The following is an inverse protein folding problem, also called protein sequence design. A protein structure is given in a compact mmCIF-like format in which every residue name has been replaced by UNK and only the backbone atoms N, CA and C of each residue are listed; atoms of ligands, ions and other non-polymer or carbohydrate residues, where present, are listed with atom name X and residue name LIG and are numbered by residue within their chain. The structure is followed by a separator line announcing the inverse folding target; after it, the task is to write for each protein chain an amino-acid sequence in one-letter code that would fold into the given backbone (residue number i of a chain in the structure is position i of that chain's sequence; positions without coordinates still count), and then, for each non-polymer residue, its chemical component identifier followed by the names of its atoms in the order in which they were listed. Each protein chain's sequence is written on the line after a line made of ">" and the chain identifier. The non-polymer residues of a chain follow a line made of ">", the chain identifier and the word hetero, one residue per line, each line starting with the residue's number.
data_IF_679315160269
#
_entry.id   IF_679315160269
#
_cell.length_a   1.000
_cell.length_b   1.000
_cell.length_c   1.000
_cell.angle_alpha   90.00
_cell.angle_beta   90.00
_cell.angle_gamma   90.00
#
_symmetry.space_group_name_H-M   'P 1'
#
loop_
_entity.id
_entity.type
_entity.pdbx_description
1 polymer ?
#
# COMPACT_ATOMS: atom_id res chain seq x y z
N UNK A 1 34.98 10.34 -42.42
CA UNK A 1 34.36 11.33 -43.60
C UNK A 1 33.50 9.93 -44.70
N UNK A 2 32.86 9.75 -43.98
CA UNK A 2 31.35 8.97 -45.00
C UNK A 2 30.02 9.44 -44.07
N UNK A 3 29.52 10.27 -44.71
CA UNK A 3 27.93 10.39 -43.71
C UNK A 3 27.29 9.64 -44.80
N UNK A 4 26.39 9.05 -44.02
CA UNK A 4 25.13 8.05 -44.27
C UNK A 4 23.76 8.50 -43.67
N UNK A 5 22.91 8.86 -44.50
CA UNK A 5 21.92 9.64 -44.09
C UNK A 5 21.37 8.17 -44.07
N UNK A 6 20.20 8.33 -42.60
CA UNK A 6 18.62 7.25 -42.95
C UNK A 6 17.96 7.41 -43.27
N UNK A 7 17.01 6.93 -44.13
CA UNK A 7 15.40 7.66 -44.81
C UNK A 7 14.77 7.34 -43.52
N UNK A 8 13.74 8.41 -43.49
CA UNK A 8 12.43 8.50 -42.73
C UNK A 8 11.39 7.96 -43.77
N UNK A 9 10.43 7.04 -43.48
CA UNK A 9 8.95 6.84 -44.19
C UNK A 9 8.11 7.27 -42.96
N UNK A 10 7.56 8.39 -43.76
CA UNK A 10 5.93 8.47 -43.31
C UNK A 10 4.97 7.75 -43.59
N UNK A 11 3.68 7.59 -43.10
CA UNK A 11 2.28 7.28 -43.85
C UNK A 11 2.27 6.13 -42.56
N UNK A 12 0.95 6.98 -41.60
CA UNK A 12 -0.22 7.18 -40.90
C UNK A 12 -1.40 6.42 -42.13
N UNK A 13 -1.92 5.81 -41.32
CA UNK A 13 -3.74 5.04 -41.19
C UNK A 13 -3.75 4.82 -39.70
N UNK A 14 -5.14 4.77 -39.32
CA UNK A 14 -5.73 3.89 -38.22
C UNK A 14 -6.59 3.43 -37.80
N UNK A 15 -6.68 2.78 -37.14
CA UNK A 15 -7.78 1.33 -36.76
C UNK A 15 -8.76 2.01 -36.35
N UNK A 16 -9.66 1.73 -37.38
CA UNK A 16 -11.15 1.94 -37.10
C UNK A 16 -11.75 1.89 -35.75
N UNK A 17 -12.96 1.57 -35.93
CA UNK A 17 -13.65 1.84 -33.85
C UNK A 17 -14.46 0.51 -34.03
N UNK A 18 -14.13 -0.36 -32.66
CA UNK A 18 -15.11 -0.93 -31.44
C UNK A 18 -15.79 -0.21 -30.83
N UNK A 19 -17.02 0.28 -31.41
CA UNK A 19 -18.27 -0.14 -31.00
C UNK A 19 -19.23 -1.03 -30.18
N UNK A 20 -19.68 -1.58 -29.76
CA UNK A 20 -20.67 -2.15 -29.22
C UNK A 20 -20.17 -2.54 -27.71
N UNK A 21 -20.30 -1.74 -26.45
CA UNK A 21 -21.58 -1.18 -25.65
C UNK A 21 -22.48 -2.54 -25.18
N UNK A 22 -22.21 -2.68 -24.43
CA UNK A 22 -22.43 -3.62 -22.71
C UNK A 22 -21.85 -4.30 -22.16
N UNK A 23 -20.99 -5.09 -22.01
CA UNK A 23 -20.59 -6.53 -21.09
C UNK A 23 -20.09 -5.84 -19.85
N UNK A 24 -19.54 -4.99 -19.45
CA UNK A 24 -18.83 -5.28 -17.97
C UNK A 24 -18.79 -3.60 -17.22
N UNK A 25 -19.91 -3.14 -17.70
CA UNK A 25 -20.34 -2.22 -16.31
C UNK A 25 -20.30 -2.81 -14.80
N UNK A 26 -19.90 -3.91 -14.43
CA UNK A 26 -20.05 -4.51 -13.33
C UNK A 26 -18.96 -5.19 -12.66
N UNK A 27 -17.86 -5.27 -13.39
CA UNK A 27 -16.67 -5.81 -12.62
C UNK A 27 -15.89 -5.01 -11.72
N UNK A 28 -16.39 -3.54 -11.34
CA UNK A 28 -15.70 -2.70 -10.77
C UNK A 28 -16.45 -2.56 -9.16
N UNK A 29 -16.63 -3.61 -8.83
CA UNK A 29 -16.79 -3.88 -7.10
C UNK A 29 -15.44 -5.12 -6.96
N UNK A 30 -14.15 -4.35 -6.95
CA UNK A 30 -13.06 -4.52 -6.32
C UNK A 30 -12.81 -6.50 -6.22
N UNK A 31 -12.65 -6.99 -7.41
CA UNK A 31 -11.90 -8.24 -7.12
C UNK A 31 -12.21 -9.57 -6.37
N UNK A 32 -13.73 -9.74 -5.89
CA UNK A 32 -14.12 -10.85 -5.34
C UNK A 32 -13.41 -12.26 -6.23
N UNK A 33 -13.29 -13.15 -6.13
CA UNK A 33 -13.49 -14.44 -6.61
C UNK A 33 -13.96 -14.81 -7.49
N UNK A 34 -14.20 -13.87 -8.56
CA UNK A 34 -15.00 -13.84 -9.93
C UNK A 34 -13.51 -13.40 -10.79
N UNK A 35 -12.80 -12.76 -10.71
CA UNK A 35 -11.78 -13.27 -11.41
C UNK A 35 -10.67 -14.60 -12.05
N UNK A 36 -11.37 -15.56 -10.69
CA UNK A 36 -10.80 -17.33 -11.43
C UNK A 36 -11.81 -17.82 -12.13
N UNK A 37 -13.01 -16.83 -12.76
CA UNK A 37 -13.51 -17.02 -14.31
C UNK A 37 -12.67 -17.35 -15.88
N UNK A 38 -12.01 -16.24 -15.38
CA UNK A 38 -11.28 -15.73 -16.77
C UNK A 38 -10.11 -17.05 -16.92
N UNK A 39 -9.75 -17.52 -15.60
CA UNK A 39 -8.68 -18.24 -15.67
C UNK A 39 -8.99 -19.53 -16.41
N UNK A 40 -9.77 -19.96 -16.98
CA UNK A 40 -10.84 -21.48 -17.80
C UNK A 40 -9.89 -22.14 -19.22
N UNK A 41 -8.67 -20.80 -18.90
CA UNK A 41 -8.32 -21.55 -20.74
C UNK A 41 -6.87 -22.09 -20.60
N UNK A 42 -5.69 -21.78 -19.44
CA UNK A 42 -4.25 -22.00 -19.27
C UNK A 42 -4.04 -22.53 -18.01
N UNK A 43 -3.72 -24.12 -17.61
CA UNK A 43 -2.32 -24.67 -17.12
C UNK A 43 -3.61 -25.85 -16.84
N UNK A 44 -2.39 -26.97 -16.74
CA UNK A 44 -2.88 -28.28 -15.93
C UNK A 44 -2.58 -28.25 -14.98
N UNK A 45 -4.32 -28.31 -14.47
CA UNK A 45 -4.54 -29.38 -13.07
C UNK A 45 -5.62 -28.98 -12.35
N UNK A 46 -7.07 -29.41 -12.53
CA UNK A 46 -7.71 -28.65 -12.35
C UNK A 46 -7.93 -28.84 -10.32
N UNK A 47 -7.97 -30.31 -10.41
CA UNK A 47 -7.77 -31.09 -8.69
C UNK A 47 -6.70 -29.91 -8.31
N UNK A 48 -5.46 -29.35 -8.36
CA UNK A 48 -5.05 -28.67 -7.69
C UNK A 48 -5.60 -26.57 -7.62
N UNK A 49 -6.38 -26.70 -8.42
CA UNK A 49 -6.42 -25.15 -8.75
C UNK A 49 -8.26 -25.10 -7.84
N UNK A 50 -9.23 -25.91 -7.72
CA UNK A 50 -10.23 -26.51 -7.01
C UNK A 50 -9.86 -26.93 -5.77
N UNK A 51 -8.94 -27.29 -5.23
CA UNK A 51 -8.31 -27.24 -3.82
C UNK A 51 -7.99 -26.32 -3.26
N UNK A 52 -7.44 -25.59 -4.10
CA UNK A 52 -6.36 -23.84 -4.18
C UNK A 52 -7.89 -23.40 -3.72
N UNK A 53 -8.95 -23.03 -4.75
CA UNK A 53 -10.15 -22.51 -4.41
C UNK A 53 -10.74 -22.98 -3.22
N UNK A 54 -11.13 -24.13 -2.55
CA UNK A 54 -11.88 -24.48 -1.84
C UNK A 54 -11.40 -24.20 -0.55
N UNK A 55 -10.20 -23.92 -0.36
CA UNK A 55 -9.37 -23.40 0.62
C UNK A 55 -9.59 -21.74 0.81
N UNK A 56 -9.62 -21.19 -0.11
CA UNK A 56 -9.60 -19.62 -0.15
C UNK A 56 -10.93 -19.40 0.13
N UNK A 57 -12.14 -20.25 -0.54
CA UNK A 57 -13.36 -19.99 -0.14
C UNK A 57 -14.03 -20.39 1.41
N UNK A 58 -13.38 -21.52 2.40
CA UNK A 58 -13.53 -21.58 3.74
C UNK A 58 -12.82 -20.91 4.24
N UNK A 59 -11.69 -20.04 3.92
CA UNK A 59 -11.18 -19.07 5.02
C UNK A 59 -11.90 -17.82 4.48
N UNK A 60 -12.52 -17.21 3.71
CA UNK A 60 -13.31 -16.59 3.56
C UNK A 60 -14.68 -16.40 4.46
N UNK A 61 -15.00 -17.54 4.46
CA UNK A 61 -16.17 -17.88 4.94
C UNK A 61 -16.02 -18.08 6.49
N UNK A 62 -14.79 -18.76 7.08
CA UNK A 62 -14.14 -18.54 8.35
C UNK A 62 -13.60 -16.81 8.93
N UNK A 63 -13.28 -15.72 8.22
CA UNK A 63 -13.09 -14.14 8.25
C UNK A 63 -14.66 -13.73 8.58
N UNK A 64 -15.76 -13.96 7.28
CA UNK A 64 -16.87 -13.37 7.56
C UNK A 64 -17.08 -13.90 9.04
N UNK A 65 -17.41 -14.94 9.45
CA UNK A 65 -18.08 -15.33 10.71
C UNK A 65 -17.13 -14.74 12.14
N UNK A 66 -15.74 -14.86 11.52
CA UNK A 66 -15.48 -14.23 13.05
C UNK A 66 -16.16 -12.53 13.16
N UNK A 67 -15.95 -11.92 11.78
CA UNK A 67 -16.39 -10.29 11.91
C UNK A 67 -17.69 -10.35 12.34
N UNK A 68 -18.74 -11.31 11.90
CA UNK A 68 -19.73 -11.19 12.24
C UNK A 68 -20.12 -11.61 13.70
N UNK A 69 -19.40 -12.65 14.29
CA UNK A 69 -20.01 -13.07 15.80
C UNK A 69 -18.66 -11.83 16.79
N UNK A 70 -18.19 -10.83 16.07
CA UNK A 70 -17.46 -9.49 17.16
C UNK A 70 -18.24 -8.22 16.39
N UNK A 71 -19.36 -8.41 16.18
CA UNK A 71 -19.60 -7.16 15.51
C UNK A 71 -19.94 -5.95 16.52
N UNK A 72 -20.14 -6.31 17.45
CA UNK A 72 -20.93 -5.55 18.26
C UNK A 72 -19.10 -5.52 19.99
N UNK A 73 -18.10 -6.79 19.88
CA UNK A 73 -17.20 -6.46 20.18
C UNK A 73 -15.95 -5.36 19.80
N UNK A 74 -15.04 -5.24 20.79
CA UNK A 74 -14.16 -4.53 19.99
C UNK A 74 -13.35 -5.14 19.38
N UNK A 75 -12.64 -5.36 18.18
CA UNK A 75 -11.91 -6.17 17.56
C UNK A 75 -10.37 -5.90 18.04
N UNK A 76 -10.31 -4.62 18.30
CA UNK A 76 -8.63 -4.86 19.03
C UNK A 76 -8.36 -5.67 20.29
N UNK A 77 -9.24 -6.54 20.43
CA UNK A 77 -9.14 -7.23 21.77
C UNK A 77 -8.57 -8.73 20.98
N UNK A 78 -9.22 -9.31 19.61
CA UNK A 78 -8.68 -10.20 19.33
C UNK A 78 -7.76 -10.36 18.19
N UNK A 79 -6.78 -8.88 18.53
CA UNK A 79 -5.40 -8.83 17.46
C UNK A 79 -4.43 -9.92 16.58
N UNK A 80 -4.47 -11.27 18.25
CA UNK A 80 -4.07 -12.31 17.65
C UNK A 80 -4.77 -13.58 16.54
N UNK A 81 -5.86 -13.51 16.72
CA UNK A 81 -6.43 -14.15 15.86
C UNK A 81 -6.62 -13.13 14.20
N UNK A 82 -6.75 -11.60 14.38
CA UNK A 82 -6.68 -11.09 12.72
C UNK A 82 -5.27 -10.96 12.41
N UNK A 83 -4.26 -10.96 13.05
CA UNK A 83 -3.21 -11.55 12.43
C UNK A 83 -2.37 -12.96 12.31
N UNK A 84 -3.15 -13.79 12.67
CA UNK A 84 -3.34 -14.89 11.90
C UNK A 84 -4.12 -15.15 10.82
N UNK A 85 -4.96 -14.83 10.97
CA UNK A 85 -5.69 -14.72 8.81
C UNK A 85 -4.84 -13.79 8.54
N UNK A 86 -4.07 -13.14 8.45
CA UNK A 86 -3.08 -11.82 7.94
C UNK A 86 -1.95 -12.88 7.91
N UNK A 87 -1.57 -13.82 8.33
CA UNK A 87 -0.64 -14.11 7.95
C UNK A 87 -0.63 -15.85 7.42
N UNK A 88 -1.84 -16.28 7.45
CA UNK A 88 -2.20 -17.77 6.70
C UNK A 88 -2.08 -16.86 5.63
N UNK A 89 -2.26 -18.41 4.79
CA UNK A 89 -2.14 -18.42 2.89
C UNK A 89 -3.41 -17.65 2.22
N UNK A 90 -3.00 -16.95 1.40
CA UNK A 90 -4.14 -15.99 0.95
C UNK A 90 -4.19 -14.56 1.32
N UNK A 91 -4.27 -14.44 3.08
CA UNK A 91 -4.41 -13.05 3.78
C UNK A 91 -5.70 -12.97 4.03
N UNK A 92 -5.74 -11.61 3.98
CA UNK A 92 -7.59 -11.26 3.83
C UNK A 92 -8.54 -11.75 3.15
N UNK A 93 -7.75 -11.79 1.65
CA UNK A 93 -8.30 -12.05 0.71
C UNK A 93 -9.56 -10.90 0.31
N UNK A 94 -10.49 -10.27 1.03
CA UNK A 94 -11.49 -9.32 0.34
C UNK A 94 -11.45 -8.21 0.97
N UNK A 95 -10.59 -6.67 0.17
CA UNK A 95 -10.74 -5.24 0.62
C UNK A 95 -11.83 -4.99 1.70
N UNK A 96 -13.00 -5.53 1.63
CA UNK A 96 -14.11 -5.56 2.82
C UNK A 96 -13.10 -5.34 4.11
N UNK A 97 -12.59 -6.58 4.19
CA UNK A 97 -12.30 -7.62 5.32
C UNK A 97 -11.24 -6.61 6.05
N UNK A 98 -10.17 -6.06 4.85
CA UNK A 98 -8.54 -5.31 5.25
C UNK A 98 -9.55 -4.38 5.81
N UNK A 99 -10.61 -2.91 5.24
CA UNK A 99 -11.04 -1.99 5.45
C UNK A 99 -11.55 -2.46 7.07
N UNK A 100 -11.92 -3.34 7.25
CA UNK A 100 -11.97 -3.81 8.77
C UNK A 100 -10.96 -3.67 9.59
N UNK A 101 -9.61 -4.81 9.49
CA UNK A 101 -9.18 -5.04 10.23
C UNK A 101 -8.07 -4.31 10.19
N UNK A 102 -7.35 -3.33 8.49
CA UNK A 102 -6.06 -2.61 8.64
C UNK A 102 -5.89 -1.32 9.61
N UNK A 103 -7.37 -0.86 10.12
CA UNK A 103 -7.48 -0.06 11.13
C UNK A 103 -6.82 -0.30 12.33
N UNK A 104 -7.47 -1.67 12.48
CA UNK A 104 -7.06 -2.35 14.19
C UNK A 104 -5.58 -2.82 14.38
N UNK A 105 -5.29 -3.47 12.69
CA UNK A 105 -4.05 -3.33 12.84
C UNK A 105 -2.96 -2.50 13.38
N UNK A 106 -3.11 -1.21 12.36
CA UNK A 106 -2.25 -0.09 12.42
C UNK A 106 -2.29 0.62 13.96
N UNK A 107 -3.45 0.59 14.66
CA UNK A 107 -3.61 1.27 15.95
C UNK A 107 -2.70 0.23 17.13
N UNK A 108 -2.44 -0.98 16.92
CA UNK A 108 -1.86 -1.52 17.60
C UNK A 108 0.26 -1.40 17.61
N UNK A 109 0.33 -0.74 16.13
CA UNK A 109 1.65 -0.29 16.17
C UNK A 109 1.80 0.56 16.99
N UNK A 110 1.37 2.04 17.19
CA UNK A 110 0.99 2.79 18.38
C UNK A 110 1.76 2.32 20.07
N UNK A 111 1.00 0.88 20.18
CA UNK A 111 1.30 0.74 21.76
C UNK A 111 2.70 -0.21 21.59
N UNK A 112 3.37 -0.16 20.79
CA UNK A 112 4.84 -1.69 20.53
C UNK A 112 5.95 -0.32 21.05
N UNK A 113 5.79 1.26 20.50
CA UNK A 113 6.81 1.81 20.50
C UNK A 113 7.01 2.82 21.74
N UNK A 114 6.44 2.88 22.94
CA UNK A 114 6.51 3.75 24.02
C UNK A 114 7.39 3.34 24.84
N UNK A 115 8.53 2.63 24.55
CA UNK A 115 9.49 2.03 25.72
C UNK A 115 10.63 2.53 25.92
N UNK A 116 11.27 3.45 24.45
CA UNK A 116 12.35 3.84 23.71
C UNK A 116 12.35 5.23 23.43
N UNK A 117 12.06 6.38 23.65
CA UNK A 117 12.57 7.50 23.86
C UNK A 117 11.72 9.15 24.63
N UNK A 118 12.37 9.20 25.58
CA UNK A 118 12.56 10.48 26.44
C UNK A 118 11.88 12.08 26.15
N UNK A 119 11.17 12.20 26.17
CA UNK A 119 10.11 13.46 27.21
C UNK A 119 10.09 14.51 25.93
N UNK A 120 8.44 14.69 25.82
CA UNK A 120 7.77 16.07 25.75
C UNK A 120 6.59 15.62 26.44
N UNK A 121 6.39 17.16 27.57
CA UNK A 121 5.20 17.17 28.38
C UNK A 121 4.80 18.80 28.05
N UNK A 122 3.84 18.37 26.53
CA UNK A 122 3.20 19.42 26.40
C UNK A 122 1.16 18.68 26.13
N UNK A 123 0.72 19.19 27.52
CA UNK A 123 -0.56 19.51 28.25
C UNK A 123 -1.65 20.03 26.73
N UNK A 124 -2.13 19.55 26.55
CA UNK A 124 -3.79 20.07 25.18
C UNK A 124 -4.62 19.84 26.67
N UNK A 125 -5.09 21.10 26.70
CA UNK A 125 -6.93 21.44 27.78
C UNK A 125 -7.80 20.51 26.73
N UNK A 126 -8.99 19.88 26.65
CA UNK A 126 -9.80 19.82 25.95
C UNK A 126 -10.92 19.97 26.88
N UNK A 127 -11.54 21.58 25.87
CA UNK A 127 -12.82 22.09 26.57
C UNK A 127 -14.21 21.69 25.38
N UNK A 128 -14.80 20.89 26.04
CA UNK A 128 -16.24 20.77 25.57
C UNK A 128 -17.33 21.66 25.46
N UNK A 129 -17.88 21.70 24.40
CA UNK A 129 -18.75 22.81 24.09
C UNK A 129 -19.72 21.93 23.14
N UNK A 130 -21.07 21.92 23.54
CA UNK A 130 -22.23 21.36 22.81
C UNK A 130 -22.99 22.38 21.96
N UNK A 131 -23.32 21.38 21.07
CA UNK A 131 -24.24 21.62 19.68
C UNK A 131 -25.10 23.12 19.56
N UNK A 132 -25.72 23.33 18.52
CA UNK A 132 -26.23 23.63 17.70
C UNK A 132 -26.85 23.13 15.90
N UNK A 133 -27.65 22.88 15.53
CA UNK A 133 -27.49 21.38 14.45
C UNK A 133 -28.62 22.38 13.42
N UNK A 134 -28.06 23.36 12.99
CA UNK A 134 -28.87 24.00 11.88
C UNK A 134 -27.94 24.53 10.75
N UNK A 135 -26.79 25.28 11.33
CA UNK A 135 -25.40 25.62 10.21
C UNK A 135 -24.50 25.58 9.35
N UNK A 136 -24.78 23.39 9.73
CA UNK A 136 -23.85 23.34 9.25
C UNK A 136 -23.24 22.53 7.83
N UNK A 137 -23.82 22.92 6.56
CA UNK A 137 -23.48 22.71 5.84
C UNK A 137 -22.96 23.40 4.98
N UNK A 138 -22.82 24.90 5.29
CA UNK A 138 -22.37 26.41 4.46
C UNK A 138 -20.77 26.30 5.38
N UNK A 139 -21.03 26.07 7.06
CA UNK A 139 -19.67 26.17 7.70
C UNK A 139 -18.94 24.91 7.21
N UNK A 140 -19.27 23.56 7.19
CA UNK A 140 -18.36 22.32 6.81
C UNK A 140 -17.70 22.79 5.35
N UNK A 141 -17.99 23.43 4.58
CA UNK A 141 -17.71 23.51 3.40
C UNK A 141 -17.01 24.61 3.39
N UNK A 142 -16.83 25.76 4.40
CA UNK A 142 -16.11 26.71 4.57
C UNK A 142 -14.58 25.79 5.12
N UNK A 143 -14.78 25.58 6.48
CA UNK A 143 -13.94 25.00 7.30
C UNK A 143 -13.00 23.78 6.21
N UNK A 144 -13.64 22.76 5.18
CA UNK A 144 -12.98 22.29 4.33
C UNK A 144 -12.55 22.64 3.81
N UNK A 145 -12.61 23.76 2.69
CA UNK A 145 -11.62 24.69 1.70
C UNK A 145 -10.80 25.09 2.55
N UNK A 146 -10.86 25.74 3.97
CA UNK A 146 -10.13 26.12 4.30
C UNK A 146 -8.36 25.79 5.60
N UNK A 147 -9.19 24.21 5.32
CA UNK A 147 -7.76 23.21 5.58
C UNK A 147 -7.68 22.73 4.70
N UNK A 148 -7.81 22.77 3.34
CA UNK A 148 -7.32 22.52 2.35
C UNK A 148 -6.18 23.35 2.03
N UNK A 149 -6.69 24.91 1.50
CA UNK A 149 -5.89 26.12 1.85
C UNK A 149 -4.80 26.10 2.03
N UNK A 150 -4.93 26.06 3.48
CA UNK A 150 -3.55 25.89 4.92
C UNK A 150 -2.44 24.57 4.12
N UNK A 151 -3.14 23.03 3.64
CA UNK A 151 -2.33 22.16 3.36
C UNK A 151 -1.27 22.50 1.59
N UNK A 152 -1.83 23.08 0.51
CA UNK A 152 -1.54 23.48 -0.02
C UNK A 152 -0.56 24.84 0.23
N UNK A 153 -0.43 25.30 1.01
CA UNK A 153 0.96 26.40 2.15
C UNK A 153 2.05 25.17 1.70
N UNK A 154 1.67 23.68 2.61
CA UNK A 154 2.85 22.89 2.63
C UNK A 154 4.13 22.68 1.73
N UNK A 155 5.41 22.94 2.16
CA UNK A 155 6.65 22.66 1.12
C UNK A 155 6.94 21.78 0.30
N UNK A 156 6.14 20.90 0.97
CA UNK A 156 6.19 19.33 -0.21
C UNK A 156 5.04 19.00 -0.94
N UNK A 157 3.76 20.04 -0.65
CA UNK A 157 3.15 20.25 -1.44
C UNK A 157 2.90 19.19 -3.03
N UNK A 158 3.37 20.55 -4.03
CA UNK A 158 3.60 20.35 -4.87
C UNK A 158 4.56 19.00 -5.53
N UNK A 159 5.50 18.46 -4.52
CA UNK A 159 6.24 17.34 -4.59
C UNK A 159 5.09 16.52 -5.07
N UNK A 160 4.48 16.30 -3.90
CA UNK A 160 3.29 15.05 -3.27
C UNK A 160 2.39 14.80 -4.54
N UNK A 161 1.88 16.16 -5.40
CA UNK A 161 1.07 16.10 -6.22
C UNK A 161 1.47 15.84 -7.46
N UNK A 162 2.82 15.92 -7.76
CA UNK A 162 3.51 15.75 -9.04
C UNK A 162 3.74 14.35 -8.95
N UNK A 163 3.96 13.55 -7.90
CA UNK A 163 4.15 11.97 -8.01
C UNK A 163 2.73 11.24 -7.68
N UNK A 164 1.90 11.90 -7.38
CA UNK A 164 0.46 11.68 -7.16
C UNK A 164 -0.66 11.41 -8.57
N UNK A 165 0.25 12.26 -9.36
CA UNK A 165 0.06 12.70 -10.82
C UNK A 165 0.18 11.26 -11.55
N UNK A 166 1.95 11.14 -11.66
CA UNK A 166 2.75 9.91 -12.32
C UNK A 166 2.16 8.83 -11.52
N UNK A 167 1.82 8.12 -10.26
CA UNK A 167 1.23 7.20 -10.22
C UNK A 167 -0.23 6.86 -10.43
N UNK A 168 -0.88 7.91 -10.70
CA UNK A 168 -2.57 7.20 -11.36
C UNK A 168 -2.28 7.15 -12.81
N UNK A 169 -1.32 8.07 -13.34
CA UNK A 169 -1.59 7.90 -14.54
C UNK A 169 -1.46 6.41 -15.21
N UNK A 170 -0.61 5.34 -14.12
CA UNK A 170 -0.54 4.13 -14.41
C UNK A 170 -1.07 2.85 -13.21
N UNK A 171 -1.57 3.30 -12.27
CA UNK A 171 -2.12 2.84 -11.44
C UNK A 171 -3.44 3.20 -10.79
N UNK A 172 -4.45 3.18 -10.56
CA UNK A 172 -4.73 1.36 -10.42
C UNK A 172 -5.43 1.44 -12.42
N UNK A 173 -5.34 0.51 -13.30
CA UNK A 173 -5.29 0.72 -15.06
C UNK A 173 -7.00 0.00 -14.52
N UNK A 174 -7.24 1.06 -16.17
CA UNK A 174 -8.65 1.36 -16.45
C UNK A 174 -9.65 1.73 -15.30
N UNK A 175 -9.38 2.55 -14.77
CA UNK A 175 -10.02 3.22 -14.06
C UNK A 175 -10.54 4.87 -14.89
N UNK A 176 -11.96 5.29 -14.97
CA UNK A 176 -12.33 6.43 -15.60
C UNK A 176 -11.45 7.68 -15.30
N UNK A 177 -11.50 8.45 -15.66
CA UNK A 177 -10.89 9.95 -15.52
C UNK A 177 -11.25 10.81 -14.01
N UNK A 178 -12.70 10.21 -14.38
CA UNK A 178 -13.05 11.18 -13.22
C UNK A 178 -12.91 10.80 -11.87
N UNK A 179 -12.78 9.10 -11.86
CA UNK A 179 -12.39 8.51 -10.58
C UNK A 179 -10.66 8.71 -10.17
N UNK A 180 -9.60 8.93 -11.44
CA UNK A 180 -9.04 9.21 -11.54
C UNK A 180 -8.55 10.32 -10.55
N UNK A 181 -9.23 11.45 -10.82
CA UNK A 181 -9.33 12.77 -10.68
C UNK A 181 -9.19 13.09 -9.31
N UNK A 182 -10.98 12.07 -8.71
CA UNK A 182 -11.60 11.90 -7.57
C UNK A 182 -10.22 11.43 -6.47
N UNK A 183 -9.62 10.27 -6.86
CA UNK A 183 -8.19 10.31 -6.21
C UNK A 183 -7.06 10.77 -6.17
N UNK A 184 -7.06 11.55 -6.93
CA UNK A 184 -5.88 13.13 -6.60
C UNK A 184 -6.06 13.69 -6.24
N UNK A 185 -7.48 14.19 -5.58
CA UNK A 185 -8.10 15.61 -4.72
C UNK A 185 -8.12 14.49 -3.23
N UNK A 186 -8.32 13.70 -3.54
CA UNK A 186 -8.43 12.80 -1.86
C UNK A 186 -6.59 12.48 -1.30
N UNK A 187 -6.03 11.92 -2.17
CA UNK A 187 -4.55 11.21 -2.04
C UNK A 187 -3.50 12.48 -1.76
N UNK A 188 -3.15 13.18 -2.68
CA UNK A 188 -2.50 14.80 -1.92
C UNK A 188 -2.78 14.76 -0.53
N UNK A 189 -3.94 16.10 -0.18
CA UNK A 189 -4.25 15.98 1.01
C UNK A 189 -3.96 14.96 2.27
N UNK A 190 -4.37 14.23 1.69
CA UNK A 190 -4.22 12.95 2.82
C UNK A 190 -3.04 12.63 3.24
N UNK A 191 -1.64 12.72 2.24
CA UNK A 191 -0.27 12.58 2.02
C UNK A 191 0.45 13.75 2.93
N UNK A 192 -0.28 15.08 3.06
CA UNK A 192 0.23 16.23 3.41
C UNK A 192 -0.31 16.77 4.89
N UNK A 193 -1.59 16.03 5.45
CA UNK A 193 -1.77 15.92 6.33
C UNK A 193 -1.36 14.85 7.24
N UNK A 194 -1.23 13.72 6.87
CA UNK A 194 0.27 13.24 7.60
C UNK A 194 1.17 13.72 7.96
N UNK A 195 1.83 14.23 6.58
CA UNK A 195 3.78 14.81 7.04
C UNK A 195 3.37 15.79 7.96
N UNK A 196 2.03 16.50 8.05
CA UNK A 196 1.88 17.93 9.03
C UNK A 196 1.71 17.43 10.28
N UNK A 197 1.26 15.98 10.49
CA UNK A 197 0.99 15.29 12.28
C UNK A 197 2.46 15.47 12.50
N UNK A 198 3.85 15.61 12.36
CA UNK A 198 5.07 15.78 12.59
C UNK A 198 5.96 16.71 11.74
N UNK A 199 6.46 17.94 12.17
CA UNK A 199 7.21 19.08 11.46
C UNK A 199 8.24 18.12 10.99
N UNK A 200 9.09 17.44 11.76
CA UNK A 200 10.29 16.44 11.43
C UNK A 200 10.26 15.61 10.05
N UNK A 201 8.97 14.96 9.78
CA UNK A 201 8.73 14.44 8.25
C UNK A 201 9.12 15.03 7.24
N UNK A 202 10.16 14.24 6.26
CA UNK A 202 9.95 15.04 4.87
C UNK A 202 9.80 13.56 4.07
N UNK A 203 8.82 14.08 3.16
CA UNK A 203 8.47 13.35 2.30
C UNK A 203 9.58 13.16 1.19
N UNK A 204 9.59 11.43 1.20
CA UNK A 204 10.33 10.97 0.28
C UNK A 204 9.49 10.13 -1.32
N UNK A 205 10.10 10.08 -2.39
CA UNK A 205 9.85 9.69 -3.45
C UNK A 205 8.96 8.47 -2.93
N UNK A 206 7.94 7.91 -3.27
CA UNK A 206 7.32 6.30 -3.13
C UNK A 206 6.54 6.30 -2.28
N UNK A 207 6.43 7.40 -1.14
CA UNK A 207 5.02 7.43 0.08
C UNK A 207 3.77 7.75 -0.50
N UNK A 208 3.58 7.85 -1.49
CA UNK A 208 2.52 8.22 -2.26
C UNK A 208 1.46 6.66 -2.60
N UNK A 209 2.67 5.72 -3.40
CA UNK A 209 1.73 4.76 -3.56
C UNK A 209 1.68 3.56 -2.17
N UNK A 210 2.29 4.27 -1.07
CA UNK A 210 2.08 3.48 0.54
C UNK A 210 0.49 3.84 0.48
N UNK A 211 0.28 5.14 0.75
CA UNK A 211 -1.11 6.00 0.88
C UNK A 211 -1.89 5.89 -0.07
N UNK A 212 -1.44 5.98 -1.36
CA UNK A 212 -3.03 5.15 -2.18
C UNK A 212 -3.43 3.99 -2.33
N UNK A 213 -2.60 3.03 -1.60
CA UNK A 213 -2.76 0.99 -1.42
C UNK A 213 -3.91 1.51 -0.02
N UNK A 214 -3.92 2.12 0.57
CA UNK A 214 -3.98 2.26 2.15
C UNK A 214 -5.86 2.94 1.59
N UNK A 215 -5.66 4.42 0.61
CA UNK A 215 -6.71 4.68 0.42
C UNK A 215 -8.02 3.81 -0.08
N UNK A 216 -7.05 3.26 -1.55
CA UNK A 216 -8.39 1.93 -1.77
C UNK A 216 -8.39 1.35 -1.46
N UNK A 217 -7.81 0.46 -0.35
CA UNK A 217 -8.55 -0.42 1.00
C UNK A 217 -9.34 0.23 1.94
N UNK A 218 -9.40 1.30 2.62
CA UNK A 218 -9.79 1.65 3.55
C UNK A 218 -10.63 3.36 3.09
N UNK A 219 -10.96 3.72 2.04
CA UNK A 219 -11.54 4.63 1.64
C UNK A 219 -10.83 5.91 2.64
N UNK A 220 -11.57 7.26 2.73
CA UNK A 220 -10.93 8.63 2.73
C UNK A 220 -11.08 8.27 4.60
N UNK A 221 -12.03 7.89 4.39
CA UNK A 221 -12.27 8.15 6.42
C UNK A 221 -11.62 7.60 7.46
N UNK A 222 -10.96 6.32 6.85
CA UNK A 222 -10.09 5.35 8.11
C UNK A 222 -8.22 5.37 7.43
N UNK A 223 -8.33 5.71 6.02
CA UNK A 223 -7.04 5.77 5.58
C UNK A 223 -5.70 6.49 5.99
N UNK A 224 -6.14 8.00 7.03
CA UNK A 224 -5.69 8.73 7.57
C UNK A 224 -5.15 8.06 8.79
N UNK A 225 -5.43 7.79 9.77
CA UNK A 225 -5.33 7.31 10.60
C UNK A 225 -4.59 6.06 10.65
N UNK A 226 -4.83 5.18 9.33
CA UNK A 226 -3.78 4.08 8.99
C UNK A 226 -2.54 4.39 8.68
N UNK A 227 -2.75 5.39 7.70
CA UNK A 227 -1.68 6.01 6.87
C UNK A 227 -0.16 6.74 8.27
N UNK A 228 -1.11 7.78 9.44
CA UNK A 228 -0.89 8.50 10.07
C UNK A 228 -0.10 7.07 11.06
N UNK A 229 -0.73 5.71 11.70
CA UNK A 229 0.05 4.93 12.80
C UNK A 229 1.47 4.62 11.65
N UNK A 230 0.82 4.20 10.44
CA UNK A 230 2.41 3.28 9.36
C UNK A 230 3.35 4.54 9.27
N UNK A 231 3.43 5.94 9.10
CA UNK A 231 4.22 6.81 9.05
C UNK A 231 4.84 7.49 10.87
N UNK A 232 3.97 7.07 12.00
CA UNK A 232 4.49 7.16 13.27
C UNK A 232 5.33 6.30 13.41
N UNK A 233 4.89 4.84 13.46
CA UNK A 233 5.08 3.73 14.31
C UNK A 233 5.60 2.27 13.63
N UNK A 234 5.02 2.71 12.12
CA UNK A 234 5.89 1.99 11.24
C UNK A 234 7.26 1.74 10.67
N UNK A 235 7.71 0.64 9.80
CA UNK A 235 8.97 1.25 9.37
C UNK A 235 9.26 2.47 8.61
N UNK A 236 7.76 3.05 7.77
CA UNK A 236 8.33 4.62 7.09
C UNK A 236 8.54 5.57 8.34
N UNK A 237 8.48 5.40 9.17
CA UNK A 237 9.12 6.41 10.37
C UNK A 237 10.58 6.96 9.89
N UNK A 238 11.46 5.59 9.85
CA UNK A 238 12.80 5.56 9.44
C UNK A 238 12.84 6.70 8.81
N UNK A 239 12.34 6.49 7.57
CA UNK A 239 12.28 7.15 5.99
C UNK A 239 11.70 8.24 5.98
N UNK A 240 10.63 8.69 6.43
CA UNK A 240 10.44 10.25 6.76
C UNK A 240 11.27 10.87 7.62
N UNK A 241 11.90 10.42 8.99
CA UNK A 241 12.74 11.49 9.47
C UNK A 241 14.33 11.52 9.18
N UNK A 242 14.51 10.44 8.41
CA UNK A 242 16.18 10.08 8.10
C UNK A 242 16.42 11.01 6.71
N UNK A 243 17.71 10.87 6.64
CA UNK A 243 18.34 10.85 4.99
C UNK A 243 17.78 9.41 4.48
N UNK A 244 17.67 9.13 2.78
CA UNK A 244 17.66 8.19 2.28
C UNK A 244 19.24 7.05 2.77
N UNK A 245 20.61 7.87 2.46
CA UNK A 245 21.29 7.12 3.30
C UNK A 245 21.47 6.61 4.81
N UNK A 246 20.85 7.39 5.59
CA UNK A 246 20.63 5.84 7.15
C UNK A 246 19.48 5.92 7.05
N UNK A 247 18.67 5.61 6.31
CA UNK A 247 17.95 4.71 6.42
C UNK A 247 17.80 3.55 5.58
N UNK A 248 16.70 3.41 4.93
CA UNK A 248 16.68 2.00 3.28
C UNK A 248 17.90 2.05 2.70
N UNK A 249 19.05 2.89 2.66
CA UNK A 249 20.15 2.10 2.56
C UNK A 249 20.97 1.35 3.32
N UNK A 250 20.96 1.83 4.62
CA UNK A 250 21.73 0.68 5.54
C UNK A 250 20.76 -0.56 6.26
N UNK A 251 19.84 -0.48 5.71
CA UNK A 251 18.40 -1.46 5.70
C UNK A 251 18.90 -2.11 4.48
N UNK A 252 19.10 -1.96 3.21
CA UNK A 252 19.32 -2.43 2.01
C UNK A 252 21.03 -3.41 2.14
N UNK A 253 21.87 -2.69 2.69
CA UNK A 253 22.87 -3.33 3.23
C UNK A 253 23.10 -5.02 3.79
N UNK A 254 21.70 -5.39 4.20
CA UNK A 254 21.74 -6.57 4.86
C UNK A 254 20.98 -7.76 4.14
N UNK A 255 20.99 -7.06 2.34
CA UNK A 255 20.47 -8.26 1.50
C UNK A 255 21.31 -9.12 1.19
N UNK A 256 22.53 -8.29 0.78
CA UNK A 256 23.83 -9.70 0.79
C UNK A 256 23.60 -10.42 2.07
N UNK A 257 23.84 -10.06 3.43
CA UNK A 257 23.94 -10.87 3.86
C UNK A 257 23.21 -11.86 4.18
N UNK A 258 21.54 -11.67 3.97
CA UNK A 258 20.61 -12.34 3.61
C UNK A 258 20.91 -14.00 2.38
N UNK A 259 21.06 -13.05 1.61
CA UNK A 259 22.04 -13.84 0.41
C UNK A 259 22.55 -14.56 -0.13
N UNK A 260 23.78 -14.72 1.23
CA UNK A 260 24.48 -15.15 1.83
C UNK A 260 24.45 -16.24 2.47
N UNK A 261 23.20 -16.56 2.58
CA UNK A 261 22.84 -17.40 4.08
C UNK A 261 21.66 -18.52 2.98
N UNK A 262 20.99 -17.53 2.05
CA UNK A 262 19.60 -18.23 1.20
C UNK A 262 20.54 -19.07 -0.13
N UNK A 263 21.25 -18.22 -0.60
CA UNK A 263 21.60 -18.63 -1.96
C UNK A 263 22.90 -18.15 -2.23
N UNK A 264 24.11 -18.90 -1.59
CA UNK A 264 25.28 -18.14 -1.60
C UNK A 264 26.12 -17.76 -3.04
N UNK A 265 25.50 -19.06 -3.95
CA UNK A 265 26.05 -18.97 -5.11
C UNK A 265 25.42 -17.40 -6.44
N UNK A 266 24.11 -17.56 -5.70
CA UNK A 266 23.66 -16.12 -6.43
C UNK A 266 24.32 -14.83 -5.96
N UNK A 267 24.49 -15.05 -4.68
CA UNK A 267 24.96 -13.66 -3.65
C UNK A 267 26.31 -13.69 -4.17
N UNK A 268 27.45 -14.95 -4.52
CA UNK A 268 28.84 -14.25 -5.12
C UNK A 268 28.46 -13.48 -6.51
N UNK A 269 27.61 -14.29 -7.73
CA UNK A 269 27.69 -14.02 -9.18
C UNK A 269 27.29 -12.35 -8.63
N UNK A 270 25.82 -11.58 -8.22
CA UNK A 270 26.20 -10.31 -7.81
C UNK A 270 27.04 -9.45 -7.53
N UNK A 271 28.07 -9.86 -6.54
CA UNK A 271 29.31 -9.17 -5.69
C UNK A 271 30.48 -9.34 -6.92
N UNK A 272 30.47 -10.21 -7.42
CA UNK A 272 31.04 -10.78 -8.80
C UNK A 272 30.49 -8.83 -10.24
N UNK A 273 29.74 -9.05 -10.34
CA UNK A 273 29.40 -7.97 -11.26
C UNK A 273 28.90 -6.55 -10.89
N UNK A 274 28.81 -6.64 -9.39
CA UNK A 274 29.35 -5.37 -8.41
C UNK A 274 27.55 -4.49 -8.84
N UNK A 275 27.02 -5.82 -8.50
CA UNK A 275 25.25 -5.02 -8.64
C UNK A 275 24.83 -3.69 -7.76
N UNK A 276 25.06 -3.96 -6.84
CA UNK A 276 25.09 -3.19 -5.31
C UNK A 276 23.57 -3.17 -4.78
N UNK A 277 23.11 -2.29 -4.38
CA UNK A 277 22.02 -2.68 -3.79
C UNK A 277 20.51 -2.12 -4.17
N UNK A 278 20.62 -0.50 -5.28
CA UNK A 278 20.20 0.27 -5.67
C UNK A 278 19.01 -0.33 -6.38
N UNK A 279 18.93 -1.47 -6.96
CA UNK A 279 17.83 -2.17 -7.96
C UNK A 279 16.95 -2.62 -7.02
N UNK A 280 16.78 -2.85 -5.59
CA UNK A 280 15.66 -3.28 -4.74
C UNK A 280 15.13 -2.08 -3.68
N UNK A 281 15.56 -0.74 -4.02
CA UNK A 281 15.47 0.40 -3.40
C UNK A 281 14.59 0.82 -3.35
N UNK A 282 13.29 0.29 -4.47
CA UNK A 282 11.61 0.61 -4.66
C UNK A 282 11.09 -0.24 -3.47
N UNK A 283 11.62 -1.24 -3.20
CA UNK A 283 10.93 -2.63 -2.75
C UNK A 283 10.01 -1.93 -0.90
N UNK A 284 11.04 -1.62 -0.24
CA UNK A 284 11.28 -1.32 0.76
C UNK A 284 10.27 0.24 0.99
N UNK A 285 10.39 1.07 0.11
CA UNK A 285 9.76 2.46 0.01
C UNK A 285 8.33 2.36 -0.44
N UNK A 286 7.90 1.41 -1.31
CA UNK A 286 7.00 1.17 -1.30
C UNK A 286 6.05 0.07 -1.18
N UNK A 287 6.61 -0.70 -0.10
CA UNK A 287 6.19 -2.53 -0.22
C UNK A 287 5.74 -3.06 -1.22
N UNK A 288 6.57 -2.75 -2.35
CA UNK A 288 6.49 -3.66 -3.43
C UNK A 288 5.41 -3.12 -4.34
N UNK A 289 4.58 -1.85 -3.95
CA UNK A 289 3.47 -1.46 -4.77
C UNK A 289 4.14 -0.52 -5.80
N UNK A 290 4.94 -0.38 -5.87
CA UNK A 290 5.36 0.05 -7.44
C UNK A 290 6.29 -0.96 -8.27
N UNK A 291 6.22 -2.08 -7.57
CA UNK A 291 7.23 -2.91 -8.59
C UNK A 291 6.07 -4.09 -8.94
N UNK A 292 5.28 -4.34 -8.45
CA UNK A 292 4.14 -5.39 -8.43
C UNK A 292 2.79 -4.91 -9.04
N UNK A 293 2.73 -5.42 -10.47
CA UNK A 293 1.33 -5.15 -11.02
C UNK A 293 0.45 -5.46 -10.90
N UNK A 294 0.25 -6.71 -9.91
CA UNK A 294 -1.04 -7.06 -9.98
C UNK A 294 -1.55 -6.24 -8.52
N UNK A 295 -2.48 -5.76 -8.39
CA UNK A 295 -3.28 -4.86 -6.71
C UNK A 295 -3.55 -6.41 -6.02
N UNK A 296 -3.86 -7.42 -6.47
CA UNK A 296 -4.19 -8.52 -5.35
C UNK A 296 -2.82 -8.75 -4.51
N UNK A 297 -1.79 -8.92 -5.45
CA UNK A 297 -0.32 -9.18 -4.89
C UNK A 297 0.37 -8.00 -3.56
N UNK A 298 0.11 -6.35 -4.14
CA UNK A 298 0.05 -5.64 -3.43
C UNK A 298 -0.29 -5.25 -2.12
N UNK A 299 -1.48 -5.92 -2.15
CA UNK A 299 -2.69 -5.57 -0.32
C UNK A 299 -2.52 -6.98 0.05
N UNK A 300 -1.80 -7.70 -0.56
CA UNK A 300 -1.34 -8.76 0.34
C UNK A 300 0.36 -8.66 1.09
N UNK A 301 0.88 -7.79 -0.18
CA UNK A 301 1.91 -7.54 1.34
C UNK A 301 1.74 -6.85 2.07
N UNK A 302 0.91 -5.99 2.15
CA UNK A 302 0.00 -4.88 3.56
C UNK A 302 -0.72 -5.70 4.25
N UNK A 303 -1.60 -6.85 4.15
CA UNK A 303 -2.19 -7.58 5.24
C UNK A 303 -0.78 -8.24 6.27
N UNK A 304 0.27 -8.31 6.45
CA UNK A 304 0.83 -8.32 6.69
C UNK A 304 1.36 -7.63 7.58
N UNK A 305 0.98 -6.48 8.09
CA UNK A 305 1.04 -5.59 9.30
C UNK A 305 2.68 -6.44 10.34
N UNK A 306 3.85 -5.66 9.84
CA UNK A 306 5.07 -7.05 10.86
C UNK A 306 5.19 -6.07 12.21
N UNK A 307 5.21 -6.65 13.15
CA UNK A 307 4.93 -6.74 14.34
C UNK A 307 6.67 -6.60 14.71
N UNK A 308 6.69 -4.93 14.49
CA UNK A 308 8.58 -4.17 14.57
C UNK A 308 9.08 -4.21 16.17
N UNK A 309 8.86 -5.25 16.81
CA UNK A 309 10.01 -5.64 17.97
C UNK A 309 10.85 -6.37 17.14
N UNK A 310 12.07 -5.66 17.37
CA UNK A 310 13.49 -6.58 17.40
C UNK A 310 13.99 -6.98 16.01
N UNK A 311 13.66 -7.13 14.68
CA UNK A 311 14.00 -7.66 13.68
C UNK A 311 13.60 -6.54 12.59
N UNK A 312 14.60 -6.64 11.56
CA UNK A 312 14.69 -5.57 10.54
C UNK A 312 13.42 -5.82 9.49
N UNK A 313 12.69 -5.04 9.09
CA UNK A 313 11.52 -4.90 7.85
C UNK A 313 12.16 -6.05 7.00
N UNK A 314 12.77 -5.32 5.97
CA UNK A 314 13.46 -6.55 4.98
C UNK A 314 13.91 -7.74 4.90
N UNK A 315 13.69 -8.51 6.32
CA UNK A 315 14.17 -9.60 6.72
C UNK A 315 12.79 -10.18 6.62
N UNK A 316 12.24 -9.80 7.55
CA UNK A 316 10.69 -10.76 7.47
C UNK A 316 9.83 -10.40 6.50
N UNK A 317 10.02 -9.70 5.46
CA UNK A 317 9.25 -9.60 4.42
C UNK A 317 9.84 -10.39 3.04
N UNK A 318 11.17 -10.54 2.87
CA UNK A 318 12.12 -11.16 2.17
C UNK A 318 12.11 -12.64 2.83
N UNK A 319 12.06 -12.89 4.14
CA UNK A 319 11.54 -14.47 4.51
C UNK A 319 10.51 -14.75 4.28
N UNK A 320 9.29 -14.04 4.47
CA UNK A 320 8.03 -14.43 3.79
C UNK A 320 8.10 -14.65 2.30
N UNK A 321 8.51 -14.06 1.27
CA UNK A 321 8.45 -14.26 -0.27
C UNK A 321 9.53 -15.67 0.00
N UNK A 322 10.22 -15.76 0.49
CA UNK A 322 10.85 -17.50 0.44
C UNK A 322 10.02 -18.22 0.86
N UNK A 323 8.82 -18.24 1.93
CA UNK A 323 7.64 -19.02 1.74
C UNK A 323 7.33 -19.16 0.31
N UNK A 324 7.92 -20.10 -0.38
CA UNK A 324 7.66 -21.07 -2.01
C UNK A 324 6.57 -20.64 -3.10
N UNK A 325 5.22 -19.95 -1.95
CA UNK A 325 4.49 -19.17 -2.71
C UNK A 325 4.42 -17.75 -3.22
N UNK A 326 5.16 -16.93 -2.97
CA UNK A 326 5.46 -15.29 -3.50
C UNK A 326 6.00 -15.46 -4.70
N UNK A 327 7.40 -15.87 -4.46
CA UNK A 327 8.19 -16.41 -5.89
C UNK A 327 8.15 -17.10 -6.88
N UNK A 328 6.91 -17.44 -7.28
CA UNK A 328 6.18 -18.46 -8.26
C UNK A 328 5.13 -16.90 -9.33
N UNK A 329 6.02 -16.53 -9.19
CA UNK A 329 5.21 -15.16 -10.29
C UNK A 329 6.19 -14.95 -11.21
N UNK A 330 6.63 -15.75 -12.53
CA UNK A 330 7.55 -15.87 -13.70
C UNK A 330 8.45 -14.81 -13.47
N UNK A 331 9.89 -14.87 -12.82
CA UNK A 331 10.55 -14.41 -14.16
C UNK A 331 11.34 -15.45 -14.95
#
# INVERSE_FOLDING_TARGET
>A
MITGHLCMPSYSEPPTPLRDDDYLYTSLETSSCDDLENIHSYIKSGVLMSARFNCLRKKREEIARFLKNHADDDLSNHINSLRGFARSNGGLILDQYRAQIWPVLARRLVTSAEDEDVDDHDGYSFVSGTNSSVELSLAQNTMETEEEDCLRGHPEWHQVELDVNRTLARFPPNISDDRRYTLQCQLTPLIVRVLRTNPRFRYYQGFHDVCLTVLLVCGVETAFEVCRSLAHHGPFRSYLLKSLEDSVLKELEFLYVILSRVDPHLERVLREVRLGTMFALSWPLTWFSHSLNEYQQIVRFFDVFPRFTTSNPYIRICCNCSQKEICNINM
#
